data_IF_044226222162
#
_entry.id   IF_044226222162
#
_cell.length_a   1.000
_cell.length_b   1.000
_cell.length_c   1.000
_cell.angle_alpha   90.00
_cell.angle_beta   90.00
_cell.angle_gamma   90.00
#
_symmetry.space_group_name_H-M   'P 1'
#
loop_
_entity.id
_entity.type
_entity.pdbx_description
1 polymer ?
#
# COMPACT_ATOMS: atom_id res chain seq x y z
N UNK A 1 19.18 1.58 -13.10
CA UNK A 1 20.11 0.34 -12.79
C UNK A 1 18.90 -0.64 -12.57
N UNK A 2 19.53 -1.80 -13.15
CA UNK A 2 18.59 -2.92 -12.92
C UNK A 2 18.91 -3.52 -11.69
N UNK A 3 18.43 -4.39 -10.80
CA UNK A 3 16.98 -5.46 -11.63
C UNK A 3 16.58 -5.96 -10.35
N UNK A 4 15.15 -6.54 -9.89
CA UNK A 4 15.02 -7.96 -9.77
C UNK A 4 13.71 -8.90 -10.47
N UNK A 5 14.15 -9.66 -10.88
CA UNK A 5 13.51 -10.91 -11.70
C UNK A 5 12.74 -11.62 -11.14
N UNK A 6 11.20 -11.27 -11.29
CA UNK A 6 10.28 -12.44 -10.81
C UNK A 6 10.80 -14.00 -11.50
N UNK A 7 11.34 -14.59 -11.07
CA UNK A 7 11.64 -16.75 -11.25
C UNK A 7 10.60 -16.55 -11.32
N UNK A 8 9.79 -17.35 -12.72
CA UNK A 8 8.78 -18.29 -12.64
C UNK A 8 9.06 -19.71 -13.01
N UNK A 9 9.72 -20.91 -12.09
CA UNK A 9 10.66 -21.80 -12.17
C UNK A 9 11.03 -22.43 -11.08
N UNK A 10 10.40 -23.75 -10.40
CA UNK A 10 9.54 -24.43 -11.01
C UNK A 10 8.52 -25.28 -9.31
N UNK A 11 7.30 -24.59 -9.61
CA UNK A 11 5.95 -26.13 -8.81
C UNK A 11 5.27 -26.57 -9.52
N UNK A 12 5.47 -27.77 -10.14
CA UNK A 12 5.47 -28.70 -10.73
C UNK A 12 4.47 -28.79 -9.16
N UNK A 13 3.05 -28.46 -8.92
CA UNK A 13 2.34 -29.07 -8.11
C UNK A 13 1.70 -30.36 -8.73
N UNK A 14 2.53 -31.68 -7.86
CA UNK A 14 1.74 -33.08 -8.12
C UNK A 14 0.30 -32.53 -7.69
N UNK A 15 -0.43 -32.65 -8.43
CA UNK A 15 -2.08 -33.20 -8.22
C UNK A 15 -1.99 -34.50 -7.82
N UNK A 16 -2.59 -34.79 -6.66
CA UNK A 16 -2.78 -35.56 -6.14
C UNK A 16 -3.99 -36.48 -7.21
N UNK A 17 -3.50 -37.45 -8.17
CA UNK A 17 -4.45 -38.31 -9.17
C UNK A 17 -5.37 -39.48 -7.80
N UNK A 18 -6.44 -38.68 -7.83
CA UNK A 18 -7.83 -39.33 -6.94
C UNK A 18 -8.17 -40.56 -7.84
N UNK A 19 -8.14 -41.90 -7.69
CA UNK A 19 -9.02 -42.97 -7.98
C UNK A 19 -10.50 -42.41 -8.17
N UNK A 20 -11.08 -43.87 -8.57
CA UNK A 20 -12.00 -43.86 -8.55
C UNK A 20 -12.62 -44.51 -7.69
N UNK A 21 -13.38 -43.46 -6.75
CA UNK A 21 -14.78 -44.23 -6.04
C UNK A 21 -14.58 -43.54 -4.57
N UNK A 22 -15.62 -42.23 -4.30
CA UNK A 22 -16.19 -41.50 -3.16
C UNK A 22 -16.16 -40.54 -3.48
N UNK A 23 -17.64 -40.43 -4.03
CA UNK A 23 -17.68 -38.63 -4.01
C UNK A 23 -17.82 -37.96 -2.91
N UNK A 24 -17.18 -36.89 -2.60
CA UNK A 24 -17.06 -36.06 -1.79
C UNK A 24 -19.29 -35.65 -1.55
N UNK A 25 -18.90 -36.03 -0.35
CA UNK A 25 -19.96 -36.18 0.78
C UNK A 25 -20.93 -34.64 0.32
N UNK A 26 -21.88 -33.65 0.66
CA UNK A 26 -22.34 -32.47 0.66
C UNK A 26 -21.72 -31.69 1.46
N UNK A 27 -21.55 -32.47 2.67
CA UNK A 27 -20.68 -31.24 3.54
C UNK A 27 -19.14 -31.17 3.36
N UNK A 28 -18.32 -32.10 2.37
CA UNK A 28 -17.14 -31.70 2.26
C UNK A 28 -17.48 -30.88 0.85
N UNK A 29 -18.08 -30.59 0.11
CA UNK A 29 -18.27 -29.57 -0.81
C UNK A 29 -18.73 -28.18 -0.72
N UNK A 30 -19.48 -28.04 0.35
CA UNK A 30 -19.87 -26.73 0.65
C UNK A 30 -18.43 -25.95 1.67
N UNK A 31 -17.72 -26.93 2.46
CA UNK A 31 -16.18 -26.39 3.10
C UNK A 31 -15.57 -26.62 1.93
N UNK A 32 -15.59 -27.06 0.91
CA UNK A 32 -14.62 -26.66 -0.03
C UNK A 32 -14.54 -25.22 -0.96
N UNK A 33 -16.14 -25.06 -0.97
CA UNK A 33 -16.46 -23.67 -1.54
C UNK A 33 -16.12 -22.97 -0.71
N UNK A 34 -16.83 -22.45 0.77
CA UNK A 34 -16.09 -21.79 1.58
C UNK A 34 -14.91 -21.49 1.50
N UNK A 35 -13.58 -22.38 1.57
CA UNK A 35 -12.05 -22.08 1.65
C UNK A 35 -12.12 -21.63 0.05
N UNK A 36 -12.19 -21.94 -0.61
CA UNK A 36 -12.05 -21.41 -2.06
C UNK A 36 -12.41 -19.69 -2.21
N UNK A 37 -13.68 -19.54 -1.75
CA UNK A 37 -13.93 -18.08 -1.38
C UNK A 37 -12.89 -17.37 0.02
N UNK A 38 -13.07 -18.10 0.44
CA UNK A 38 -11.67 -17.57 1.88
C UNK A 38 -10.08 -17.55 1.29
N UNK A 39 -9.99 -18.19 0.54
CA UNK A 39 -8.90 -18.03 -0.25
C UNK A 39 -8.69 -16.98 -1.69
N UNK A 40 -9.60 -16.79 -1.89
CA UNK A 40 -9.80 -15.28 -2.92
C UNK A 40 -9.53 -14.18 -2.38
N UNK A 41 -9.68 -14.28 -0.97
CA UNK A 41 -9.83 -11.80 -0.20
C UNK A 41 -8.34 -11.46 0.30
N UNK A 42 -7.16 -12.35 -0.40
CA UNK A 42 -6.35 -11.73 0.37
C UNK A 42 -5.50 -10.82 -0.85
N UNK A 43 -6.44 -10.54 -2.07
CA UNK A 43 -5.90 -10.05 -3.31
C UNK A 43 -5.95 -8.55 -3.24
N UNK A 44 -6.84 -7.94 -2.48
CA UNK A 44 -6.68 -6.23 -2.70
C UNK A 44 -6.11 -5.31 -1.67
N UNK A 45 -5.68 -5.64 -0.80
CA UNK A 45 -4.76 -4.76 -0.03
C UNK A 45 -3.48 -4.26 -0.91
N UNK A 46 -3.52 -2.86 -1.29
CA UNK A 46 -2.54 -2.18 -1.29
C UNK A 46 -1.47 -1.43 -0.93
N UNK A 47 -0.61 -1.14 -0.32
CA UNK A 47 0.15 -0.27 0.40
C UNK A 47 0.80 0.34 -0.40
N UNK A 48 1.73 1.51 0.12
CA UNK A 48 2.70 2.30 -0.72
C UNK A 48 3.72 2.56 0.43
N UNK A 49 4.52 1.93 0.17
CA UNK A 49 5.91 2.39 0.87
C UNK A 49 7.48 3.22 -0.17
N UNK A 50 7.80 4.28 0.50
CA UNK A 50 8.58 5.44 0.00
C UNK A 50 9.59 4.86 1.34
N UNK A 51 11.19 4.67 0.65
CA UNK A 51 12.12 4.32 1.28
C UNK A 51 13.21 6.04 1.27
N UNK A 52 13.17 6.96 2.22
CA UNK A 52 14.15 8.20 2.41
C UNK A 52 15.24 7.70 3.02
N UNK A 53 16.74 7.68 1.86
CA UNK A 53 17.77 7.75 2.41
C UNK A 53 18.13 8.86 3.13
N UNK A 54 18.68 8.67 4.28
CA UNK A 54 18.99 10.32 4.42
C UNK A 54 20.17 11.02 4.07
N UNK A 55 20.65 12.04 4.47
CA UNK A 55 20.04 13.15 4.41
C UNK A 55 19.25 13.47 3.42
N UNK A 56 18.61 12.59 2.74
CA UNK A 56 17.41 13.35 1.59
C UNK A 56 16.24 13.53 2.07
N UNK A 57 15.91 14.47 1.10
CA UNK A 57 14.37 14.73 0.96
C UNK A 57 13.44 14.01 -0.36
N UNK A 58 12.28 13.28 0.06
CA UNK A 58 11.63 12.57 -1.43
C UNK A 58 10.46 13.70 -1.32
N UNK A 59 10.15 14.12 -2.66
CA UNK A 59 8.89 14.99 -2.73
C UNK A 59 8.00 14.67 -4.07
N UNK A 60 6.55 14.64 -3.02
CA UNK A 60 5.37 13.86 -3.96
C UNK A 60 4.53 14.89 -4.32
N UNK A 61 4.24 15.45 -5.37
CA UNK A 61 3.25 16.43 -6.33
C UNK A 61 2.23 15.86 -6.61
N UNK A 62 1.19 16.45 -6.42
CA UNK A 62 -0.34 16.24 -7.15
C UNK A 62 -1.01 16.99 -7.04
N UNK A 63 -1.26 17.77 -8.68
CA UNK A 63 -2.11 18.93 -9.33
C UNK A 63 -3.87 18.31 -8.42
N UNK A 64 -4.14 19.91 -8.25
CA UNK A 64 -5.34 19.91 -7.64
C UNK A 64 -5.90 21.04 -8.11
N UNK A 65 -7.49 21.52 -7.60
CA UNK A 65 -8.35 22.24 -8.26
C UNK A 65 -8.76 23.00 -7.03
N UNK A 66 -8.84 24.25 -6.58
CA UNK A 66 -9.15 25.04 -5.29
C UNK A 66 -10.38 24.30 -4.95
N UNK A 67 -10.26 24.46 -3.52
CA UNK A 67 -11.28 23.96 -2.54
C UNK A 67 -11.09 22.08 -2.91
N UNK A 68 -10.47 21.14 -3.28
CA UNK A 68 -10.04 20.11 -3.11
C UNK A 68 -9.70 19.65 -2.08
N UNK A 69 -10.61 18.69 -1.17
CA UNK A 69 -9.48 18.29 0.17
C UNK A 69 -8.66 17.00 -0.43
N UNK A 70 -7.60 16.98 0.52
CA UNK A 70 -6.75 16.36 0.69
C UNK A 70 -6.20 15.80 1.65
N UNK A 71 -5.66 14.67 1.57
CA UNK A 71 -5.30 14.04 2.68
C UNK A 71 -3.95 13.06 2.55
N UNK A 72 -3.33 13.36 3.73
CA UNK A 72 -1.76 12.64 4.34
C UNK A 72 -2.27 11.70 5.14
N UNK A 73 -1.69 10.57 4.76
CA UNK A 73 -1.54 10.16 6.34
C UNK A 73 -0.17 8.81 5.52
N UNK A 74 0.47 9.08 6.92
CA UNK A 74 1.90 8.55 7.08
C UNK A 74 1.69 7.54 8.57
N UNK A 75 3.21 6.69 8.27
CA UNK A 75 3.53 6.00 9.34
C UNK A 75 4.66 5.71 9.16
N UNK A 76 5.71 5.83 10.12
CA UNK A 76 7.14 5.23 9.96
C UNK A 76 7.63 4.12 10.49
N UNK A 77 7.27 3.10 9.45
CA UNK A 77 7.67 1.48 9.02
C UNK A 77 8.84 0.86 9.76
N UNK A 78 10.13 1.53 9.78
CA UNK A 78 11.49 1.64 9.82
C UNK A 78 12.38 2.87 9.73
N UNK A 79 13.36 2.70 10.79
CA UNK A 79 14.62 4.02 10.94
C UNK A 79 14.93 3.95 11.91
N UNK A 80 15.71 4.08 12.67
CA UNK A 80 16.61 4.16 13.72
C UNK A 80 16.16 4.89 14.95
N UNK A 81 15.79 6.25 14.26
CA UNK A 81 14.55 7.10 15.19
C UNK A 81 12.82 6.79 15.13
N UNK A 82 12.64 6.44 14.36
CA UNK A 82 11.33 6.18 13.80
C UNK A 82 10.53 7.26 13.85
N UNK A 83 11.11 8.40 13.59
CA UNK A 83 10.93 10.16 12.78
C UNK A 83 11.01 10.12 12.08
N UNK A 84 10.25 11.00 11.09
CA UNK A 84 10.52 11.86 9.60
C UNK A 84 9.84 13.21 9.49
N UNK A 85 10.47 14.25 9.14
CA UNK A 85 10.14 15.41 9.06
C UNK A 85 9.23 16.01 7.82
N UNK A 86 7.93 15.97 7.94
CA UNK A 86 6.78 16.47 6.88
C UNK A 86 6.90 17.79 6.56
N UNK A 87 6.66 18.15 5.36
CA UNK A 87 6.48 19.76 4.67
C UNK A 87 5.17 19.57 3.98
N UNK A 88 4.29 20.36 3.81
CA UNK A 88 3.26 19.99 2.83
C UNK A 88 3.15 21.76 2.11
N UNK A 89 3.64 22.16 0.82
CA UNK A 89 3.52 23.55 0.22
C UNK A 89 2.52 23.01 -0.70
N UNK A 90 1.86 24.03 -0.88
CA UNK A 90 0.55 24.96 -2.08
C UNK A 90 2.12 25.43 -2.81
N UNK A 91 1.12 25.47 -4.12
CA UNK A 91 2.16 25.82 -5.77
C UNK A 91 2.43 27.10 -5.70
N UNK A 92 2.12 28.21 -4.37
CA UNK A 92 2.20 29.63 -4.15
C UNK A 92 3.90 29.35 -3.39
N UNK A 93 4.09 28.36 -2.94
CA UNK A 93 4.91 28.34 -2.17
C UNK A 93 4.70 28.87 -0.37
N UNK A 94 3.71 28.54 -0.27
CA UNK A 94 2.71 28.76 1.11
C UNK A 94 2.88 27.59 1.71
N UNK A 95 2.84 27.90 2.85
CA UNK A 95 3.50 26.46 3.88
C UNK A 95 2.10 26.16 4.64
N UNK A 96 1.49 24.71 3.78
CA UNK A 96 0.24 24.41 4.17
C UNK A 96 0.25 23.38 5.90
N UNK A 97 1.32 23.25 5.94
CA UNK A 97 1.83 22.04 7.07
C UNK A 97 3.45 21.91 7.20
N UNK A 98 3.65 21.81 8.68
CA UNK A 98 5.16 21.48 9.00
C UNK A 98 5.17 20.73 9.96
N UNK A 99 5.62 19.27 10.08
CA UNK A 99 5.69 18.76 11.45
C UNK A 99 7.17 18.09 11.67
N UNK A 100 8.05 18.35 12.49
CA UNK A 100 8.94 17.76 12.59
C UNK A 100 9.12 16.79 13.47
N UNK A 101 9.80 15.45 13.49
CA UNK A 101 10.14 14.42 13.81
C UNK A 101 8.97 13.50 14.26
N UNK A 102 8.41 13.56 13.07
CA UNK A 102 7.31 12.62 13.16
C UNK A 102 6.85 11.05 13.37
N UNK A 103 6.06 10.52 14.12
CA UNK A 103 6.26 9.07 13.79
C UNK A 103 5.28 8.38 12.82
N UNK A 104 4.08 8.72 13.04
CA UNK A 104 2.54 9.02 12.72
C UNK A 104 1.71 10.26 12.30
N UNK A 105 0.88 10.45 11.54
CA UNK A 105 0.54 11.12 11.70
C UNK A 105 -1.07 11.49 10.49
N UNK A 106 -2.36 11.76 10.91
CA UNK A 106 -3.46 12.03 9.37
C UNK A 106 -3.86 13.65 9.33
N UNK A 107 -3.63 14.27 8.40
CA UNK A 107 -3.34 15.63 7.92
C UNK A 107 -4.54 15.85 7.05
N UNK A 108 -5.32 16.62 6.85
CA UNK A 108 -6.68 16.93 5.94
C UNK A 108 -6.82 18.33 6.00
N UNK A 109 -6.46 18.89 4.59
CA UNK A 109 -6.15 20.38 3.95
C UNK A 109 -7.22 20.28 2.85
N UNK A 110 -7.81 21.54 2.77
CA UNK A 110 -8.19 21.59 0.99
C UNK A 110 -7.67 22.89 0.95
N UNK A 111 -7.28 22.38 -0.71
CA UNK A 111 -6.55 23.45 -1.74
C UNK A 111 -6.93 24.81 -1.93
N UNK A 112 -6.39 25.70 -1.33
CA UNK A 112 -6.73 27.33 -1.68
C UNK A 112 -6.67 27.58 -2.78
N UNK A 113 -5.54 27.37 -4.25
CA UNK A 113 -5.68 27.44 -5.07
C UNK A 113 -5.48 26.92 -6.14
N UNK A 114 -5.89 26.67 -7.54
CA UNK A 114 -5.20 25.77 -8.59
C UNK A 114 -3.82 25.23 -8.55
N UNK A 115 -3.48 24.33 -8.61
CA UNK A 115 -2.33 24.28 -8.79
C UNK A 115 -1.22 22.51 -8.08
N UNK A 116 0.13 22.64 -8.34
CA UNK A 116 0.73 21.54 -7.56
C UNK A 116 1.57 21.93 -6.60
#
# INVERSE_FOLDING_TARGET
MNKSYYNRNSLEAAVPVLGPGFGPSPTMRTLAELLALLAALPATASGYFVSVDGPAKECFFQRVTSGTEMGLILEVAKGSFLDIDVEITGPDNTGTYKGDRESSGKYTFAAHVDGT
#
